data_IF_926561103100
#
_entry.id   IF_926561103100
#
_cell.length_a   1.000
_cell.length_b   1.000
_cell.length_c   1.000
_cell.angle_alpha   90.00
_cell.angle_beta   90.00
_cell.angle_gamma   90.00
#
_symmetry.space_group_name_H-M   'P 1'
#
loop_
_entity.id
_entity.type
_entity.pdbx_description
1 polymer ?
#
# COMPACT_ATOMS: atom_id res chain seq x y z
N UNK A 1 -3.56 2.33 10.91
CA UNK A 1 -3.24 2.99 9.96
C UNK A 1 -3.98 4.67 9.44
N UNK A 2 -4.95 4.71 10.43
CA UNK A 2 -6.07 6.08 10.22
C UNK A 2 -5.30 6.86 10.57
N UNK A 3 -4.40 7.29 11.68
CA UNK A 3 -3.52 8.11 11.67
C UNK A 3 -2.29 8.46 11.12
N UNK A 4 -1.92 7.49 10.16
CA UNK A 4 -0.73 7.35 9.08
C UNK A 4 -1.43 8.03 8.26
N UNK A 5 -2.68 7.97 7.58
CA UNK A 5 -3.19 8.31 6.06
C UNK A 5 -3.77 9.85 6.77
N UNK A 6 -4.19 10.00 7.81
CA UNK A 6 -4.59 11.63 8.06
C UNK A 6 -3.31 12.52 7.97
N UNK A 7 -2.04 11.84 8.34
CA UNK A 7 -0.92 12.96 8.54
C UNK A 7 -0.55 12.80 7.10
N UNK A 8 -0.85 11.47 6.05
CA UNK A 8 -0.23 11.95 4.92
C UNK A 8 -1.10 13.23 4.58
N UNK A 9 -2.59 12.74 4.69
CA UNK A 9 -3.85 13.69 4.25
C UNK A 9 -3.21 15.82 4.28
N UNK A 10 -3.02 15.44 5.57
CA UNK A 10 -2.79 16.84 6.36
C UNK A 10 -1.45 17.42 5.80
N UNK A 11 -0.40 16.61 5.45
CA UNK A 11 0.96 16.84 4.27
C UNK A 11 0.63 17.15 3.19
N UNK A 12 -0.66 17.07 2.58
CA UNK A 12 -0.98 17.62 1.17
C UNK A 12 -0.93 16.65 -0.27
N UNK A 13 -0.44 15.29 0.71
CA UNK A 13 -0.26 14.34 -0.24
C UNK A 13 -1.73 13.81 -0.92
N UNK A 14 -1.63 13.58 -1.77
CA UNK A 14 -2.61 12.92 -2.44
C UNK A 14 -2.91 11.34 -2.63
N UNK A 15 -1.96 10.41 -2.52
CA UNK A 15 -2.05 9.47 -2.57
C UNK A 15 -1.63 8.45 -1.07
N UNK A 16 -1.58 7.44 -0.91
CA UNK A 16 -0.50 7.09 0.21
C UNK A 16 -0.30 5.27 -1.26
N UNK A 17 1.09 5.11 -0.58
CA UNK A 17 1.45 3.78 -1.84
C UNK A 17 1.74 2.75 -0.44
N UNK A 18 1.92 1.26 -0.52
CA UNK A 18 2.60 0.51 0.23
C UNK A 18 2.59 -1.16 -0.74
N UNK A 19 3.98 -1.50 -0.56
CA UNK A 19 4.01 -2.85 -1.07
C UNK A 19 3.97 -3.84 -0.11
N UNK A 20 3.01 -4.83 -0.71
CA UNK A 20 3.33 -5.96 0.17
C UNK A 20 3.13 -7.37 -0.49
N UNK A 21 3.85 -8.35 -0.01
CA UNK A 21 4.12 -9.69 -0.76
C UNK A 21 3.38 -10.43 -1.16
N UNK A 22 2.86 -11.02 -2.75
CA UNK A 22 1.86 -11.32 -3.44
C UNK A 22 1.16 -12.56 -2.32
N UNK A 23 2.11 -13.31 -1.95
CA UNK A 23 1.58 -14.65 -1.29
C UNK A 23 0.90 -13.91 0.02
N UNK A 24 1.12 -12.77 0.33
CA UNK A 24 0.89 -12.66 1.98
C UNK A 24 -1.10 -12.11 1.66
N UNK A 25 -1.86 -13.37 1.40
CA UNK A 25 -2.88 -13.31 1.05
C UNK A 25 -3.95 -12.65 2.49
N UNK A 26 -3.81 -12.92 3.80
CA UNK A 26 -4.32 -12.37 5.21
C UNK A 26 -3.46 -10.47 4.88
N UNK A 27 -2.46 -10.23 5.27
CA UNK A 27 -2.24 -8.79 4.55
C UNK A 27 -2.94 -8.31 3.71
N UNK A 28 -2.94 -8.95 2.58
CA UNK A 28 -3.59 -7.97 1.12
C UNK A 28 -5.01 -8.13 1.81
N UNK A 29 -5.86 -8.85 2.21
CA UNK A 29 -6.94 -8.66 2.60
C UNK A 29 -7.09 -7.34 3.61
N UNK A 30 -6.52 -7.23 4.17
CA UNK A 30 -6.85 -6.49 5.25
C UNK A 30 -6.51 -5.03 4.62
N UNK A 31 -5.52 -4.71 3.80
CA UNK A 31 -5.40 -3.46 3.12
C UNK A 31 -6.21 -3.03 2.01
N UNK A 32 -7.43 -4.45 1.68
CA UNK A 32 -8.11 -4.24 0.43
C UNK A 32 -9.62 -4.04 1.25
N UNK A 33 -9.36 -4.08 2.71
CA UNK A 33 -10.68 -3.78 3.28
C UNK A 33 -11.06 -2.43 4.00
N UNK A 34 -9.90 -2.06 4.32
CA UNK A 34 -9.53 -0.79 4.32
C UNK A 34 -9.31 0.59 3.10
N UNK A 35 -9.76 -0.30 1.69
CA UNK A 35 -9.68 1.03 0.70
C UNK A 35 -8.85 0.74 -0.23
N UNK A 36 -7.72 0.30 0.02
CA UNK A 36 -6.69 0.07 -0.50
C UNK A 36 -6.72 -0.82 -2.06
N UNK A 37 -6.64 -0.10 -3.03
CA UNK A 37 -6.19 -1.43 -4.69
C UNK A 37 -5.05 -1.14 -5.30
N UNK A 38 -4.87 -2.44 -5.69
CA UNK A 38 -3.60 -2.49 -6.77
C UNK A 38 -3.42 -1.69 -7.65
N UNK A 39 -2.65 -1.14 -8.25
CA UNK A 39 -1.93 -0.51 -9.53
C UNK A 39 -2.02 -1.49 -10.57
N UNK A 40 -1.68 -2.74 -10.44
CA UNK A 40 -1.03 -3.88 -11.38
C UNK A 40 0.28 -3.26 -11.23
N UNK A 41 1.34 -2.71 -10.28
CA UNK A 41 2.69 -2.79 -10.28
C UNK A 41 3.12 -4.05 -9.41
N UNK A 42 4.29 -4.38 -10.09
CA UNK A 42 4.96 -5.54 -8.99
C UNK A 42 6.41 -4.88 -9.37
N UNK A 43 7.07 -5.27 -8.08
CA UNK A 43 8.47 -5.81 -7.96
C UNK A 43 8.87 -7.07 -7.43
N UNK A 44 10.13 -7.46 -7.60
CA UNK A 44 10.73 -8.34 -7.81
C UNK A 44 11.76 -8.20 -6.16
N UNK A 45 12.08 -8.31 -4.79
CA UNK A 45 12.90 -8.51 -4.50
C UNK A 45 13.39 -9.45 -3.59
N UNK A 46 15.17 -9.57 -3.81
CA UNK A 46 15.73 -10.64 -3.47
C UNK A 46 16.84 -10.12 -2.46
N UNK A 47 16.76 -8.76 -1.77
CA UNK A 47 17.72 -8.79 -0.99
C UNK A 47 17.43 -9.48 0.44
N UNK A 48 16.57 -10.26 0.27
CA UNK A 48 16.68 -11.01 2.07
C UNK A 48 17.06 -12.42 1.84
N UNK A 49 17.83 -12.62 0.37
CA UNK A 49 18.34 -13.63 -0.32
C UNK A 49 17.43 -14.87 -0.59
N UNK A 50 16.29 -14.40 -0.64
CA UNK A 50 15.03 -15.55 -1.44
C UNK A 50 14.29 -14.21 -2.44
N UNK A 51 14.50 -14.89 -3.55
CA UNK A 51 13.16 -13.91 -4.29
C UNK A 51 11.69 -13.81 -3.74
N UNK A 52 11.40 -12.79 -3.22
CA UNK A 52 9.88 -12.09 -2.85
C UNK A 52 9.24 -11.45 -4.35
N UNK A 53 8.03 -11.66 -4.66
CA UNK A 53 7.20 -10.64 -5.54
C UNK A 53 6.41 -10.02 -4.79
N UNK A 54 6.17 -8.44 -4.72
CA UNK A 54 5.28 -8.08 -4.12
C UNK A 54 4.20 -6.90 -5.13
N UNK A 55 2.95 -6.88 -4.59
CA UNK A 55 2.36 -6.03 -5.28
C UNK A 55 2.24 -4.82 -4.53
N UNK A 56 1.85 -3.47 -5.58
CA UNK A 56 2.16 -2.11 -5.26
C UNK A 56 0.30 -1.93 -4.94
N UNK A 57 0.15 -1.41 -3.65
CA UNK A 57 -1.29 -0.92 -3.17
C UNK A 57 -1.36 0.44 -3.41
N UNK A 58 -2.52 1.11 -3.78
CA UNK A 58 -2.80 2.69 -3.92
C UNK A 58 -3.69 2.80 -2.47
N UNK A 59 -3.68 3.97 -2.22
CA UNK A 59 -5.02 4.59 -1.53
C UNK A 59 -5.53 6.01 -1.69
N UNK A 60 -6.22 6.30 -2.52
CA UNK A 60 -6.45 8.03 -2.66
C UNK A 60 -6.85 8.51 -1.38
N UNK A 61 -5.92 9.97 -0.92
CA UNK A 61 -6.12 10.47 0.08
C UNK A 61 -7.10 11.87 0.05
N UNK A 62 -8.12 11.90 0.76
CA UNK A 62 -9.17 13.48 0.74
C UNK A 62 -8.07 14.18 0.91
N UNK A 63 -8.46 15.30 0.00
CA UNK A 63 -8.02 16.53 0.03
C UNK A 63 -7.84 17.26 1.63
N UNK A 64 -6.85 18.08 1.58
CA UNK A 64 -6.94 18.83 3.19
C UNK A 64 -7.86 19.60 2.97
N UNK A 65 -9.35 20.17 3.88
CA UNK A 65 -9.74 21.84 3.88
C UNK A 65 -8.79 22.45 3.85
#
# INVERSE_FOLDING_TARGET
>A
MAAALERLAAAGFEQAILWVLDSNVRARRFYEAGGWSTDGAVKDDDSRGFRMTEVRYRRPLPSPD
#
